data_IF_714312914517
#
_entry.id   IF_714312914517
#
_cell.length_a   1.000
_cell.length_b   1.000
_cell.length_c   1.000
_cell.angle_alpha   90.00
_cell.angle_beta   90.00
_cell.angle_gamma   90.00
#
_symmetry.space_group_name_H-M   'P 1'
#
loop_
_entity.id
_entity.type
_entity.pdbx_description
1 polymer ?
#
# COMPACT_ATOMS: atom_id res chain seq x y z
N UNK A 1 32.09 -12.17 -53.49
CA UNK A 1 31.29 -12.53 -52.38
C UNK A 1 31.21 -11.35 -51.72
N UNK A 2 30.08 -10.58 -51.67
CA UNK A 2 29.93 -9.17 -51.05
C UNK A 2 28.89 -9.42 -49.75
N UNK A 3 29.50 -9.62 -48.84
CA UNK A 3 28.71 -10.14 -47.27
C UNK A 3 27.66 -8.65 -47.02
N UNK A 4 26.10 -8.93 -46.70
CA UNK A 4 25.92 -7.60 -46.36
C UNK A 4 26.12 -7.52 -45.07
N UNK A 5 25.98 -6.34 -44.30
CA UNK A 5 25.99 -6.52 -42.67
C UNK A 5 24.44 -6.11 -42.70
N UNK A 6 23.41 -6.42 -42.16
CA UNK A 6 22.26 -6.05 -41.72
C UNK A 6 22.18 -5.56 -40.53
N UNK A 7 21.99 -3.89 -40.28
CA UNK A 7 22.22 -3.18 -39.46
C UNK A 7 20.95 -3.57 -38.42
N UNK A 8 20.50 -4.33 -37.65
CA UNK A 8 19.51 -3.69 -36.86
C UNK A 8 19.03 -2.83 -35.99
N UNK A 9 18.30 -2.48 -36.58
CA UNK A 9 17.76 -0.54 -35.54
C UNK A 9 17.02 -1.74 -34.54
N UNK A 10 17.88 -0.84 -33.32
CA UNK A 10 16.62 -1.14 -32.27
C UNK A 10 15.53 -0.22 -32.13
N UNK A 11 14.43 -0.30 -32.27
CA UNK A 11 13.35 0.54 -32.25
C UNK A 11 13.55 0.64 -30.54
N UNK A 12 13.84 2.28 -30.15
CA UNK A 12 13.61 2.17 -28.73
C UNK A 12 12.11 2.04 -28.28
N UNK A 13 12.34 1.71 -27.71
CA UNK A 13 10.29 1.49 -27.10
C UNK A 13 10.46 2.74 -26.14
N UNK A 14 10.14 3.73 -27.16
CA UNK A 14 9.95 5.30 -26.55
C UNK A 14 9.18 5.20 -25.32
N UNK A 15 9.55 5.57 -24.11
CA UNK A 15 8.44 5.55 -23.22
C UNK A 15 7.18 6.45 -23.51
N UNK A 16 5.79 6.12 -23.08
CA UNK A 16 5.04 6.96 -23.45
C UNK A 16 5.00 8.03 -23.23
N UNK A 17 5.17 9.41 -23.93
CA UNK A 17 4.82 10.65 -23.68
C UNK A 17 4.03 11.32 -23.19
N UNK A 18 4.13 12.42 -22.17
CA UNK A 18 3.28 12.80 -21.27
C UNK A 18 1.69 12.35 -22.18
N UNK A 19 0.65 12.85 -21.02
CA UNK A 19 -0.99 12.96 -21.10
C UNK A 19 -1.30 13.63 -21.61
N UNK A 20 -2.36 14.07 -22.08
CA UNK A 20 -2.33 15.36 -22.71
C UNK A 20 -3.88 15.71 -21.74
N UNK A 21 -4.04 16.82 -21.83
CA UNK A 21 -5.34 17.69 -21.65
C UNK A 21 -6.00 17.33 -20.21
N UNK A 22 -7.33 16.50 -20.13
CA UNK A 22 -7.69 16.23 -19.19
C UNK A 22 -7.06 14.51 -18.25
N UNK A 23 -6.57 14.02 -18.91
CA UNK A 23 -5.63 12.64 -18.53
C UNK A 23 -4.40 13.09 -17.91
N UNK A 24 -3.77 14.14 -18.27
CA UNK A 24 -2.55 14.48 -17.77
C UNK A 24 -2.78 15.49 -16.32
N UNK A 25 -4.02 16.12 -15.96
CA UNK A 25 -4.46 16.22 -14.77
C UNK A 25 -4.75 15.46 -13.73
N UNK A 26 -5.29 14.59 -14.56
CA UNK A 26 -5.72 12.87 -13.79
C UNK A 26 -4.88 12.19 -12.96
N UNK A 27 -3.68 11.69 -14.20
CA UNK A 27 -3.16 11.41 -14.05
C UNK A 27 -1.53 11.35 -12.84
N UNK A 28 -1.36 12.93 -13.08
CA UNK A 28 -0.76 13.62 -11.89
C UNK A 28 -1.03 13.35 -11.00
N UNK A 29 -2.50 13.98 -10.40
CA UNK A 29 -2.72 13.64 -8.91
C UNK A 29 -3.23 12.47 -8.60
N UNK A 30 -3.99 11.60 -9.88
CA UNK A 30 -3.63 10.40 -9.07
C UNK A 30 -1.77 9.96 -8.70
N UNK A 31 -0.93 10.05 -9.18
CA UNK A 31 0.13 8.98 -8.99
C UNK A 31 0.70 9.80 -8.14
N UNK A 32 0.42 11.15 -7.37
CA UNK A 32 0.85 11.83 -6.17
C UNK A 32 0.04 11.25 -5.01
N UNK A 33 -1.32 11.13 -5.38
CA UNK A 33 -2.07 10.28 -4.10
C UNK A 33 -1.75 8.76 -4.22
N UNK A 34 -1.49 7.89 -4.62
CA UNK A 34 -0.51 6.64 -4.88
C UNK A 34 0.51 6.94 -4.11
N UNK A 35 1.26 7.32 -4.13
CA UNK A 35 3.05 7.70 -3.85
C UNK A 35 2.40 8.64 -2.11
N UNK A 36 1.69 9.70 -1.89
CA UNK A 36 1.27 9.78 -0.62
C UNK A 36 0.66 8.58 0.00
N UNK A 37 -0.12 7.97 -0.11
CA UNK A 37 -0.76 6.64 0.56
C UNK A 37 -0.01 5.71 0.41
N UNK A 38 0.87 5.18 -0.14
CA UNK A 38 2.31 4.34 0.11
C UNK A 38 3.21 4.51 0.80
N UNK A 39 3.72 5.77 0.73
CA UNK A 39 4.38 6.60 2.06
C UNK A 39 4.06 6.26 3.33
N UNK A 40 2.65 6.53 3.42
CA UNK A 40 2.35 6.26 5.18
C UNK A 40 2.14 4.59 5.59
N UNK A 41 2.03 3.73 4.46
CA UNK A 41 2.06 2.60 4.74
C UNK A 41 3.07 2.08 4.89
N UNK A 42 4.26 2.95 4.45
CA UNK A 42 5.84 2.45 4.67
C UNK A 42 5.99 2.45 6.55
N UNK A 43 5.03 3.82 6.93
CA UNK A 43 5.38 3.49 8.58
C UNK A 43 4.65 2.78 8.97
N UNK A 44 3.31 2.10 9.32
CA UNK A 44 1.97 1.56 9.34
C UNK A 44 2.99 0.03 9.56
N UNK A 45 3.54 -0.12 8.06
CA UNK A 45 4.52 -1.48 8.51
C UNK A 45 5.84 -1.82 9.02
N UNK A 46 6.40 -0.21 8.73
CA UNK A 46 7.49 -0.37 10.02
C UNK A 46 7.46 -0.47 11.35
N UNK A 47 6.19 -0.06 11.90
CA UNK A 47 5.77 -0.15 13.54
C UNK A 47 5.06 -1.88 13.57
N UNK A 48 4.96 -2.52 12.83
CA UNK A 48 4.91 -3.60 12.55
C UNK A 48 5.68 -4.86 12.43
N UNK A 49 6.54 -4.61 11.32
CA UNK A 49 7.75 -5.51 11.59
C UNK A 49 9.05 -5.08 12.49
N UNK A 50 9.37 -3.50 12.70
CA UNK A 50 10.99 -3.05 13.08
C UNK A 50 11.24 -2.16 11.84
N UNK A 51 12.16 -1.48 12.43
CA UNK A 51 13.46 -1.23 11.51
C UNK A 51 14.49 -1.58 11.78
N UNK A 52 15.87 -1.89 10.57
CA UNK A 52 17.01 -2.22 11.28
C UNK A 52 17.97 -0.83 11.05
N UNK A 53 18.67 -0.78 11.70
CA UNK A 53 19.40 0.29 10.97
C UNK A 53 20.80 0.07 10.27
N UNK A 54 20.76 -0.90 9.96
CA UNK A 54 21.94 -1.75 9.45
C UNK A 54 21.40 -2.62 8.81
N UNK A 55 21.22 -2.80 7.67
CA UNK A 55 20.99 -4.16 6.97
C UNK A 55 22.65 -5.29 6.97
N UNK A 56 22.21 -6.58 7.11
CA UNK A 56 23.50 -7.06 7.56
C UNK A 56 23.81 -8.35 6.25
N UNK A 57 23.24 -7.75 4.86
CA UNK A 57 23.03 -8.51 3.53
C UNK A 57 22.57 -9.78 3.53
N UNK A 58 22.07 -10.30 4.70
CA UNK A 58 21.90 -11.80 4.58
C UNK A 58 20.21 -11.71 5.10
N UNK A 59 19.22 -12.41 3.77
CA UNK A 59 17.92 -12.38 4.31
C UNK A 59 17.74 -13.12 5.68
N UNK A 60 17.04 -12.44 6.87
CA UNK A 60 16.55 -13.38 8.10
C UNK A 60 15.39 -13.06 7.98
N UNK A 61 14.44 -14.18 8.89
CA UNK A 61 12.98 -14.03 9.07
C UNK A 61 12.78 -13.00 10.19
N UNK A 62 13.88 -12.73 10.97
CA UNK A 62 13.80 -11.56 12.10
C UNK A 62 14.17 -10.10 11.90
N UNK A 63 14.27 -10.05 10.47
CA UNK A 63 15.02 -8.60 9.94
C UNK A 63 13.51 -7.52 9.59
N UNK A 64 13.81 -5.95 9.69
CA UNK A 64 13.44 -5.68 10.14
C UNK A 64 13.45 -4.89 8.41
N UNK A 65 12.41 -3.71 8.31
CA UNK A 65 12.67 -2.99 7.12
C UNK A 65 13.40 -1.92 7.15
N UNK A 66 13.69 -1.41 6.27
CA UNK A 66 14.40 0.02 6.01
C UNK A 66 13.58 1.08 6.84
N UNK A 67 13.78 2.29 7.20
CA UNK A 67 13.21 3.23 8.00
C UNK A 67 13.01 4.26 7.03
N UNK A 68 11.74 4.85 6.82
CA UNK A 68 11.88 6.06 5.95
C UNK A 68 12.12 7.18 6.51
N UNK A 69 12.06 8.47 5.14
CA UNK A 69 12.27 9.51 5.60
C UNK A 69 11.63 10.26 6.56
N UNK A 70 12.21 11.14 7.77
CA UNK A 70 11.20 11.64 8.09
C UNK A 70 10.93 10.36 9.85
N UNK A 71 10.91 9.25 9.23
CA UNK A 71 10.36 8.49 10.81
C UNK A 71 11.80 8.22 11.28
N UNK A 72 11.88 7.86 12.67
CA UNK A 72 12.87 7.50 13.54
C UNK A 72 13.28 5.57 13.27
N UNK A 73 14.30 5.08 13.40
CA UNK A 73 14.07 3.95 13.66
C UNK A 73 12.95 3.15 14.70
N UNK A 74 12.52 2.37 14.54
CA UNK A 74 11.46 1.39 15.27
C UNK A 74 11.52 0.04 16.03
N UNK A 75 11.21 -0.37 16.90
CA UNK A 75 11.60 -2.04 17.35
C UNK A 75 9.84 -2.11 17.03
N UNK A 76 9.85 -3.74 16.67
CA UNK A 76 8.37 -4.06 15.81
C UNK A 76 7.38 -4.20 17.36
N UNK A 77 6.46 -4.25 17.01
CA UNK A 77 5.15 -3.91 17.81
C UNK A 77 4.23 -4.82 17.73
N UNK A 78 4.31 -5.88 16.53
CA UNK A 78 3.25 -7.26 16.40
C UNK A 78 4.20 -8.16 17.09
N UNK A 79 3.34 -9.08 17.32
CA UNK A 79 3.54 -9.93 18.39
C UNK A 79 3.73 -11.48 17.10
N UNK A 80 2.72 -11.26 15.88
CA UNK A 80 2.68 -12.47 15.00
C UNK A 80 3.66 -12.51 14.56
N UNK A 81 4.34 -13.54 14.25
CA UNK A 81 5.74 -13.78 12.52
C UNK A 81 4.50 -13.83 11.74
N UNK A 82 3.79 -14.14 11.12
CA UNK A 82 3.25 -13.68 10.10
C UNK A 82 2.71 -12.24 9.64
N UNK A 83 1.94 -11.92 10.72
CA UNK A 83 1.81 -10.10 10.53
C UNK A 83 3.30 -9.59 10.37
N UNK A 84 4.30 -10.12 10.56
CA UNK A 84 5.40 -9.52 10.87
C UNK A 84 6.04 -9.81 8.86
N UNK A 85 6.04 -10.62 9.12
CA UNK A 85 6.26 -10.88 7.89
C UNK A 85 5.46 -10.59 6.39
N UNK A 86 4.61 -10.80 6.94
CA UNK A 86 3.44 -10.02 5.65
C UNK A 86 3.78 -8.41 5.85
N UNK A 87 4.12 -7.63 6.79
CA UNK A 87 4.36 -6.49 6.72
C UNK A 87 5.34 -6.08 5.90
N UNK A 88 6.79 -7.16 6.33
CA UNK A 88 8.53 -6.55 5.60
C UNK A 88 7.54 -6.95 3.59
N UNK A 89 6.56 -7.78 3.34
CA UNK A 89 6.30 -7.80 2.07
C UNK A 89 5.61 -6.72 1.36
N UNK A 90 4.88 -6.35 2.13
CA UNK A 90 3.78 -4.81 2.18
C UNK A 90 5.07 -3.94 1.56
N UNK A 91 5.75 -3.66 2.59
CA UNK A 91 6.65 -2.49 3.03
C UNK A 91 7.58 -2.55 1.50
N UNK A 92 8.28 -3.77 1.26
CA UNK A 92 9.30 -3.35 -0.22
C UNK A 92 8.00 -3.86 -1.39
N UNK A 93 6.80 -4.34 -1.47
CA UNK A 93 6.20 -4.18 -2.46
C UNK A 93 5.75 -2.44 -3.08
N UNK A 94 5.25 -2.05 -1.22
CA UNK A 94 4.48 -0.23 -1.71
C UNK A 94 6.18 0.32 -1.90
N UNK A 95 7.49 0.32 -1.51
CA UNK A 95 8.35 1.20 -1.91
C UNK A 95 8.83 0.90 -3.91
N UNK A 96 9.04 -0.51 -3.81
CA UNK A 96 8.67 -0.32 -5.55
C UNK A 96 7.66 0.35 -6.18
N UNK A 97 6.26 0.36 -5.73
CA UNK A 97 5.20 0.85 -6.55
C UNK A 97 5.61 2.79 -6.23
N UNK A 98 5.90 2.88 -5.46
CA UNK A 98 6.22 4.73 -5.08
C UNK A 98 7.45 4.88 -6.04
N UNK A 99 8.33 4.06 -5.66
CA UNK A 99 10.08 4.27 -6.94
C UNK A 99 9.07 3.96 -8.21
N UNK A 100 8.08 3.57 -9.07
CA UNK A 100 7.89 3.42 -10.14
C UNK A 100 6.50 4.77 -10.41
N UNK A 101 6.01 4.91 -9.53
CA UNK A 101 5.00 6.38 -9.60
C UNK A 101 6.09 7.55 -10.30
N UNK A 102 6.95 7.57 -9.24
CA UNK A 102 7.94 8.39 -9.41
C UNK A 102 8.85 9.10 -10.32
N UNK A 103 9.30 7.18 -10.72
CA UNK A 103 9.82 8.01 -12.51
C UNK A 103 9.15 8.10 -13.37
N UNK A 104 7.62 7.61 -13.62
CA UNK A 104 6.56 7.81 -14.33
C UNK A 104 6.05 9.92 -14.29
N UNK A 105 5.82 9.94 -13.15
CA UNK A 105 6.15 11.58 -12.79
C UNK A 105 6.98 12.69 -13.40
N UNK A 106 8.33 12.13 -12.97
CA UNK A 106 9.73 12.76 -13.77
C UNK A 106 9.72 12.97 -14.91
N UNK A 107 9.87 11.27 -15.57
CA UNK A 107 9.98 10.82 -17.05
C UNK A 107 8.65 11.16 -18.05
N UNK A 108 7.72 11.22 -17.74
CA UNK A 108 6.60 11.65 -18.30
C UNK A 108 6.17 13.48 -17.90
N UNK A 109 6.17 13.96 -16.88
CA UNK A 109 6.00 15.09 -16.29
C UNK A 109 6.68 16.66 -16.17
N UNK A 110 7.81 15.97 -15.91
CA UNK A 110 9.12 16.83 -15.56
C UNK A 110 9.08 16.56 -13.64
N UNK A 111 8.38 16.25 -13.20
CA UNK A 111 7.75 16.29 -11.78
C UNK A 111 8.75 15.34 -10.89
N UNK A 112 9.36 16.29 -10.15
CA UNK A 112 10.19 15.29 -9.37
C UNK A 112 9.44 15.33 -7.73
N UNK A 113 8.43 14.65 -7.65
CA UNK A 113 7.47 14.15 -6.19
C UNK A 113 7.87 13.83 -4.92
N UNK A 114 7.91 14.77 -4.19
CA UNK A 114 8.34 13.86 -2.40
C UNK A 114 6.98 13.47 -1.98
N UNK A 115 6.83 12.53 -1.53
CA UNK A 115 5.64 12.13 -0.61
C UNK A 115 5.12 13.08 0.16
N UNK A 116 4.26 13.28 0.71
CA UNK A 116 3.75 14.39 1.63
C UNK A 116 2.56 12.92 2.70
N UNK A 117 2.50 13.60 3.87
CA UNK A 117 1.74 12.58 5.19
C UNK A 117 0.15 13.50 5.37
N UNK A 118 -0.61 13.20 4.70
CA UNK A 118 -2.19 13.54 4.74
C UNK A 118 -2.73 13.60 5.93
N UNK A 119 -3.71 14.84 6.75
CA UNK A 119 -4.01 14.36 7.94
C UNK A 119 -4.83 12.72 8.19
N UNK A 120 -5.44 12.34 7.31
CA UNK A 120 -5.77 11.04 7.71
C UNK A 120 -5.08 9.67 7.75
N UNK A 121 -3.88 10.41 7.15
CA UNK A 121 -2.83 9.35 7.31
C UNK A 121 -2.16 9.52 8.49
N UNK A 122 -2.18 10.47 8.56
CA UNK A 122 -1.22 10.79 10.10
C UNK A 122 -1.88 10.48 11.26
N UNK A 123 -3.28 10.22 10.51
CA UNK A 123 -4.37 9.78 12.34
C UNK A 123 -4.58 8.35 12.05
N UNK A 124 -4.18 7.37 10.79
CA UNK A 124 -4.28 6.06 10.94
C UNK A 124 -2.83 5.99 11.62
N UNK A 125 -1.90 6.07 11.31
CA UNK A 125 -0.33 6.35 11.48
C UNK A 125 -0.89 6.26 13.35
N UNK A 126 -0.84 7.81 13.48
CA UNK A 126 -1.21 7.34 15.05
C UNK A 126 -2.30 6.69 16.07
N UNK A 127 -2.72 6.04 15.28
CA UNK A 127 -3.62 4.62 16.08
C UNK A 127 -2.41 3.53 16.40
N UNK A 128 -1.66 3.29 15.64
CA UNK A 128 -0.71 2.17 15.45
C UNK A 128 0.38 2.79 16.59
N UNK A 129 0.80 4.23 16.80
CA UNK A 129 1.68 4.38 17.32
C UNK A 129 1.60 3.97 18.43
N UNK A 130 0.19 4.76 19.21
CA UNK A 130 -0.15 4.61 20.83
C UNK A 130 -0.86 3.39 21.34
N UNK A 131 -0.96 2.60 19.40
CA UNK A 131 -1.45 0.91 20.31
C UNK A 131 -0.20 0.13 21.28
N UNK A 132 -0.83 -0.43 21.86
CA UNK A 132 0.34 -1.67 23.04
C UNK A 132 0.93 -2.34 21.97
N UNK A 133 1.82 -2.76 22.14
CA UNK A 133 3.04 -4.01 21.32
C UNK A 133 2.48 -5.18 22.11
N UNK A 134 2.62 -6.36 20.90
CA UNK A 134 1.88 -7.22 20.94
C UNK A 134 0.30 -7.69 20.64
N UNK A 135 -0.36 -8.59 21.36
CA UNK A 135 -2.09 -8.91 20.57
C UNK A 135 -2.58 -7.41 20.27
N UNK A 136 -2.79 -6.60 21.15
CA UNK A 136 -3.31 -5.06 21.17
C UNK A 136 -2.92 -4.82 19.58
N UNK A 137 -1.77 -4.72 19.25
CA UNK A 137 -1.20 -4.26 18.08
C UNK A 137 -1.31 -4.67 17.30
N UNK A 138 -1.28 -6.09 17.15
CA UNK A 138 -1.35 -7.30 15.91
C UNK A 138 -2.88 -6.65 15.61
N UNK A 139 -4.13 -6.78 16.71
CA UNK A 139 -5.53 -6.42 15.79
C UNK A 139 -5.48 -5.04 15.29
N UNK A 140 -5.02 -3.67 16.10
CA UNK A 140 -4.63 -2.94 15.28
C UNK A 140 -4.60 -2.43 14.39
N UNK A 141 -3.20 -3.23 13.95
CA UNK A 141 -2.37 -3.33 12.76
C UNK A 141 -3.13 -4.11 11.45
N UNK A 142 -4.17 -4.80 11.81
CA UNK A 142 -5.24 -5.80 10.79
C UNK A 142 -5.93 -4.68 10.50
N UNK A 143 -6.67 -4.06 11.55
CA UNK A 143 -7.72 -3.02 11.03
C UNK A 143 -7.71 -2.09 10.29
N UNK A 144 -6.63 -1.48 10.95
CA UNK A 144 -6.16 -0.17 10.67
C UNK A 144 -5.67 -0.01 9.31
N UNK A 145 -4.69 -1.32 9.20
CA UNK A 145 -4.16 -1.23 7.60
C UNK A 145 -4.95 -1.95 6.36
N UNK A 146 -6.10 -2.90 7.10
CA UNK A 146 -6.80 -3.33 5.89
C UNK A 146 -8.06 -2.19 5.35
N UNK A 147 -8.34 -1.09 6.41
CA UNK A 147 -8.81 0.22 5.90
C UNK A 147 -8.23 0.98 5.17
N UNK A 148 -7.06 1.01 5.28
CA UNK A 148 -5.79 1.73 4.82
C UNK A 148 -5.63 1.22 2.75
N UNK A 149 -5.62 0.15 2.90
CA UNK A 149 -5.98 -0.77 1.82
C UNK A 149 -7.13 -0.34 1.11
N UNK A 150 -7.91 -0.72 1.45
CA UNK A 150 -9.60 -0.28 0.89
C UNK A 150 -9.51 1.34 0.29
N UNK A 151 -9.16 2.30 1.12
CA UNK A 151 -8.93 3.79 0.54
C UNK A 151 -8.86 3.83 -0.79
N UNK A 152 -7.80 3.40 -1.19
CA UNK A 152 -7.18 3.24 -2.82
C UNK A 152 -7.94 2.55 -3.54
N UNK A 153 -8.67 2.10 -3.53
CA UNK A 153 -9.12 1.61 -4.37
C UNK A 153 -10.28 2.18 -5.25
N UNK A 154 -10.83 3.59 -4.91
CA UNK A 154 -11.73 4.62 -5.55
C UNK A 154 -10.30 4.73 -6.75
N UNK A 155 -9.09 4.99 -6.83
CA UNK A 155 -8.09 5.79 -7.19
C UNK A 155 -7.94 5.10 -8.34
N UNK A 156 -7.62 3.94 -7.59
CA UNK A 156 -7.25 2.64 -8.81
C UNK A 156 -7.82 2.23 -9.70
N UNK A 157 -9.61 1.92 -9.47
CA UNK A 157 -10.94 2.04 -10.31
C UNK A 157 -10.59 2.83 -11.56
N UNK A 158 -10.43 4.38 -10.82
CA UNK A 158 -10.09 5.92 -11.47
C UNK A 158 -9.16 5.52 -12.55
N UNK A 159 -8.25 4.73 -12.14
CA UNK A 159 -7.05 4.42 -13.14
C UNK A 159 -6.76 4.06 -14.28
N UNK A 160 -7.98 2.39 -14.22
CA UNK A 160 -8.26 1.35 -15.23
C UNK A 160 -9.15 2.28 -16.47
N UNK A 161 -9.75 3.05 -16.04
CA UNK A 161 -10.89 3.76 -17.55
C UNK A 161 -10.48 5.04 -17.65
N UNK A 162 -9.57 5.86 -16.32
CA UNK A 162 -9.59 7.30 -16.73
C UNK A 162 -7.99 7.75 -17.08
N UNK A 163 -7.25 7.28 -17.29
CA UNK A 163 -5.82 7.46 -17.59
C UNK A 163 -5.45 7.54 -19.14
N UNK A 164 -4.68 7.63 -19.90
CA UNK A 164 -4.99 8.12 -21.32
C UNK A 164 -4.59 6.65 -21.95
N UNK A 165 -5.20 6.26 -22.70
CA UNK A 165 -5.30 4.87 -23.89
C UNK A 165 -3.81 4.59 -24.17
N UNK A 166 -2.41 5.60 -23.93
CA UNK A 166 -1.41 4.92 -25.01
C UNK A 166 -0.24 4.64 -22.96
N UNK A 167 -1.46 5.33 -22.51
CA UNK A 167 -0.49 4.64 -20.81
C UNK A 167 -0.64 3.78 -20.24
N UNK A 168 -0.22 2.37 -21.14
CA UNK A 168 -0.73 0.69 -20.66
C UNK A 168 -0.02 0.44 -19.51
N UNK A 169 0.94 1.17 -19.24
CA UNK A 169 2.18 0.80 -18.28
C UNK A 169 1.67 1.39 -17.08
N UNK A 170 0.94 2.63 -16.68
CA UNK A 170 0.55 2.85 -15.75
C UNK A 170 -0.99 2.29 -15.17
N UNK A 171 -1.76 2.03 -16.41
CA UNK A 171 -2.93 1.29 -16.15
C UNK A 171 -2.52 -0.19 -15.74
N UNK A 172 -1.46 -0.63 -16.32
CA UNK A 172 -1.24 -2.13 -15.70
C UNK A 172 -0.88 -2.00 -14.42
N UNK A 173 -0.01 -1.01 -14.05
CA UNK A 173 0.33 -0.46 -12.59
C UNK A 173 -0.61 -0.45 -11.81
N UNK A 174 -1.83 0.18 -12.38
CA UNK A 174 -3.02 0.24 -11.15
C UNK A 174 -3.68 -0.70 -10.64
N UNK A 175 -3.54 -1.94 -12.26
CA UNK A 175 -4.44 -3.27 -11.85
C UNK A 175 -3.70 -4.21 -11.20
N UNK A 176 -2.30 -4.07 -10.89
CA UNK A 176 -1.38 -5.24 -10.26
C UNK A 176 -1.48 -4.48 -8.92
N UNK A 177 -1.27 -3.03 -8.50
CA UNK A 177 -1.77 -2.79 -7.45
C UNK A 177 -3.20 -2.94 -6.73
N UNK A 178 -4.58 -3.15 -7.66
CA UNK A 178 -6.14 -3.09 -7.24
C UNK A 178 -5.75 -4.66 -6.64
N UNK A 179 -5.12 -5.72 -7.19
CA UNK A 179 -5.34 -7.25 -7.41
C UNK A 179 -4.16 -7.13 -6.12
N UNK A 180 -2.95 -6.75 -5.39
CA UNK A 180 -2.34 -7.01 -4.56
C UNK A 180 -2.85 -6.25 -3.31
N UNK A 181 -3.74 -4.88 -3.24
CA UNK A 181 -4.40 -4.24 -2.32
C UNK A 181 -6.16 -4.85 -1.76
N UNK A 182 -6.65 -6.19 -2.81
CA UNK A 182 -7.56 -6.33 -2.45
C UNK A 182 -7.09 -8.08 -2.06
N UNK A 183 -5.93 -8.73 -2.24
CA UNK A 183 -5.62 -10.00 -1.53
C UNK A 183 -5.23 -9.60 -0.49
N UNK A 184 -4.50 -8.44 -0.28
CA UNK A 184 -3.54 -7.93 1.49
C UNK A 184 -4.86 -7.93 2.58
N UNK A 185 -6.00 -7.15 2.05
CA UNK A 185 -7.46 -7.04 2.66
C UNK A 185 -8.12 -8.43 3.23
N UNK A 186 -7.96 -9.48 2.23
CA UNK A 186 -8.21 -10.76 2.52
C UNK A 186 -7.30 -11.06 3.31
N UNK A 187 -6.57 -11.27 3.58
CA UNK A 187 -5.34 -12.01 3.92
C UNK A 187 -5.28 -11.21 5.88
N UNK A 188 -5.89 -10.62 5.44
CA UNK A 188 -6.03 -9.57 6.91
C UNK A 188 -7.57 -9.72 7.52
N UNK A 189 -8.15 -9.89 6.92
CA UNK A 189 -9.91 -10.19 7.71
C UNK A 189 -9.26 -12.01 7.49
N UNK A 190 -9.13 -12.66 7.04
CA UNK A 190 -8.24 -14.05 7.53
C UNK A 190 -7.52 -14.20 8.48
N UNK A 191 -6.42 -13.75 9.39
CA UNK A 191 -5.85 -13.18 10.30
C UNK A 191 -6.75 -12.56 11.75
N UNK A 192 -7.47 -11.62 11.29
CA UNK A 192 -8.98 -11.31 12.16
C UNK A 192 -9.86 -12.34 12.87
N UNK A 193 -10.00 -12.92 11.94
CA UNK A 193 -11.36 -14.35 12.13
C UNK A 193 -10.22 -15.42 12.80
N UNK A 194 -8.86 -15.83 12.63
CA UNK A 194 -8.33 -16.89 12.78
C UNK A 194 -7.77 -16.10 14.40
N UNK A 195 -7.42 -14.94 14.41
CA UNK A 195 -6.28 -14.76 15.58
C UNK A 195 -7.23 -14.33 16.58
N UNK A 196 -8.82 -13.44 16.44
CA UNK A 196 -9.06 -12.76 17.18
C UNK A 196 -10.47 -13.18 17.32
N UNK A 197 -11.47 -13.81 16.41
CA UNK A 197 -12.39 -14.03 15.65
C UNK A 197 -13.46 -12.99 15.47
N UNK A 198 -12.88 -12.40 14.54
CA UNK A 198 -13.68 -11.39 14.06
C UNK A 198 -14.06 -11.59 12.67
N UNK A 199 -14.98 -12.48 12.15
CA UNK A 199 -15.08 -12.60 11.01
C UNK A 199 -16.40 -11.53 10.05
N UNK A 200 -16.58 -10.80 10.47
CA UNK A 200 -17.91 -10.29 9.74
C UNK A 200 -16.60 -8.48 9.45
N UNK A 201 -15.87 -8.53 9.75
CA UNK A 201 -14.83 -7.19 9.97
C UNK A 201 -14.87 -6.63 7.83
N UNK A 202 -15.48 -5.49 7.91
CA UNK A 202 -15.27 -4.82 6.74
C UNK A 202 -14.58 -3.31 6.92
N UNK A 203 -13.92 -3.73 5.42
CA UNK A 203 -12.51 -2.58 5.54
C UNK A 203 -13.37 -0.79 5.91
N UNK A 204 -14.36 -1.05 4.85
CA UNK A 204 -15.11 -0.15 4.56
C UNK A 204 -15.89 1.00 5.62
N UNK A 205 -16.67 0.01 6.39
CA UNK A 205 -17.07 0.60 7.96
C UNK A 205 -16.04 1.49 8.59
N UNK A 206 -16.86 3.02 8.52
CA UNK A 206 -16.65 4.19 9.01
C UNK A 206 -16.62 4.15 10.56
N UNK A 207 -16.52 2.62 11.10
CA UNK A 207 -16.45 2.40 12.76
C UNK A 207 -14.58 2.15 12.71
N UNK A 208 -14.11 3.24 12.74
CA UNK A 208 -12.42 2.82 13.25
C UNK A 208 -12.58 2.44 14.55
N UNK A 209 -11.03 1.40 14.44
CA UNK A 209 -11.18 0.46 15.24
C UNK A 209 -12.24 -0.20 15.85
N UNK A 210 -12.69 -1.47 15.70
CA UNK A 210 -13.75 -2.09 16.54
C UNK A 210 -13.34 -1.46 17.98
N UNK A 211 -13.82 -1.24 18.59
CA UNK A 211 -14.15 -1.01 19.87
C UNK A 211 -14.19 -1.99 20.93
N UNK A 212 -12.86 -2.12 21.86
CA UNK A 212 -13.04 -2.87 22.79
C UNK A 212 -13.86 -3.37 22.94
N UNK A 213 -14.02 -5.12 23.20
CA UNK A 213 -15.31 -5.92 23.89
C UNK A 213 -16.30 -4.91 24.87
N UNK A 214 -17.28 -4.43 24.53
CA UNK A 214 -18.39 -3.93 25.12
C UNK A 214 -19.72 -3.79 24.46
N UNK A 215 -19.53 -4.27 23.23
CA UNK A 215 -21.10 -3.77 22.19
C UNK A 215 -21.82 -5.00 22.04
N UNK A 216 -22.34 -5.26 22.73
CA UNK A 216 -23.15 -6.30 22.25
C UNK A 216 -23.94 -6.13 20.87
N UNK A 217 -23.71 -6.23 19.93
CA UNK A 217 -24.92 -6.28 18.65
C UNK A 217 -25.11 -7.63 18.35
N UNK A 218 -24.65 -8.78 19.13
CA UNK A 218 -25.48 -10.55 18.65
C UNK A 218 -27.05 -9.87 18.78
N UNK A 219 -27.61 -9.60 17.65
CA UNK A 219 -28.94 -10.28 17.03
C UNK A 219 -30.11 -8.87 16.73
N UNK A 220 -29.79 -8.72 15.71
CA UNK A 220 -30.99 -7.81 14.63
C UNK A 220 -31.57 -8.68 13.33
N UNK A 221 -30.91 -10.09 13.14
CA UNK A 221 -31.60 -11.09 12.21
C UNK A 221 -32.29 -11.96 13.17
N UNK A 222 -33.59 -11.28 13.53
CA UNK A 222 -34.31 -12.60 13.57
C UNK A 222 -35.83 -11.30 13.56
N UNK A 223 -37.14 -12.12 12.31
CA UNK A 223 -38.13 -11.81 12.45
C UNK A 223 -38.84 -11.14 11.39
N UNK A 224 -38.71 -11.44 10.26
CA UNK A 224 -39.98 -10.54 9.61
C UNK A 224 -40.88 -11.62 8.89
N UNK A 225 -42.36 -11.73 8.88
CA UNK A 225 -43.14 -12.83 8.30
C UNK A 225 -43.27 -12.51 6.82
#
# INVERSE_FOLDING_TARGET
>A
MVAAVAAFASSSTYADGPGRGLTANFEVGLMETIVDHHFSALRMTELAAGTDVRTSGNLSPTEGTSPSPGFPPTQAKASSDEIKSNARMENRTQREQIFQLQSLLHDWYGINYQPQLRPEQQAAIGILEHAQPGKSFDRAYLEVFSHHHYQLFKSLNGCMSGVDRRHEALARLCNQMWHAQTSAVDEMRELLEKNFGIADYQPFSDASPLQPEGGNLRGQHSGGR
#
